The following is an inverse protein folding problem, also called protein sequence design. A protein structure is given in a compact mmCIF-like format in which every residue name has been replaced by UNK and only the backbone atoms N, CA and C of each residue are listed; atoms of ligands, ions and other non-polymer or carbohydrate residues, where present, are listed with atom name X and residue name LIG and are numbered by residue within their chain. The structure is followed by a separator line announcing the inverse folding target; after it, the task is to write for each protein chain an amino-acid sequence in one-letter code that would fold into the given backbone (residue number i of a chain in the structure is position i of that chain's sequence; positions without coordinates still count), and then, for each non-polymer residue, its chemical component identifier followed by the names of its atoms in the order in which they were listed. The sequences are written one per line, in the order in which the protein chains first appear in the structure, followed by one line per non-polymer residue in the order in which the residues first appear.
data_IF_832832523379
#
_entry.id   IF_832832523379
#
_cell.length_a   1.000
_cell.length_b   1.000
_cell.length_c   1.000
_cell.angle_alpha   90.00
_cell.angle_beta   90.00
_cell.angle_gamma   90.00
#
_symmetry.space_group_name_H-M   'P 1'
#
loop_
_entity.id
_entity.type
_entity.pdbx_description
1 polymer ?
#
# COMPACT_ATOMS: atom_id res chain seq x y z
N UNK A 1 -16.10 -3.63 -13.81
CA UNK A 1 -15.64 -4.70 -13.25
C UNK A 1 -16.52 -5.39 -12.36
N UNK A 2 -15.56 -7.20 -12.58
CA UNK A 2 -16.74 -7.94 -11.99
C UNK A 2 -16.73 -7.38 -10.11
N UNK A 3 -17.71 -8.50 -9.62
CA UNK A 3 -17.82 -8.46 -8.23
C UNK A 3 -16.51 -9.13 -7.71
N UNK A 4 -16.19 -10.11 -8.37
CA UNK A 4 -15.29 -11.24 -8.11
C UNK A 4 -13.65 -10.71 -7.75
N UNK A 5 -13.47 -9.60 -8.57
CA UNK A 5 -12.25 -9.06 -8.88
C UNK A 5 -12.33 -7.99 -7.56
N UNK A 6 -13.30 -6.84 -7.20
CA UNK A 6 -13.73 -6.40 -5.90
C UNK A 6 -13.45 -7.04 -4.66
N UNK A 7 -13.87 -8.27 -4.33
CA UNK A 7 -13.83 -9.55 -3.43
C UNK A 7 -12.50 -10.00 -2.84
N UNK A 8 -11.68 -10.02 -4.20
CA UNK A 8 -10.44 -10.11 -4.29
C UNK A 8 -9.42 -8.71 -3.34
N UNK A 9 -9.86 -7.61 -4.13
CA UNK A 9 -9.34 -6.51 -3.42
C UNK A 9 -9.78 -6.54 -1.99
N UNK A 10 -10.72 -6.62 -1.26
CA UNK A 10 -11.32 -6.92 -0.13
C UNK A 10 -10.54 -7.71 0.39
N UNK A 11 -10.21 -8.84 0.15
CA UNK A 11 -9.08 -9.67 0.35
C UNK A 11 -7.69 -8.73 0.58
N UNK A 12 -7.03 -8.68 -0.03
CA UNK A 12 -5.91 -7.72 -0.12
C UNK A 12 -5.90 -6.59 0.79
N UNK A 13 -7.01 -5.95 1.06
CA UNK A 13 -7.07 -4.81 2.61
C UNK A 13 -6.49 -6.15 3.64
N UNK A 14 -7.53 -6.70 4.03
CA UNK A 14 -7.85 -7.12 5.08
C UNK A 14 -6.79 -8.23 5.73
N UNK A 15 -6.01 -8.42 4.51
CA UNK A 15 -4.85 -9.08 4.75
C UNK A 15 -3.58 -8.31 5.39
N UNK A 16 -3.34 -7.18 4.52
CA UNK A 16 -2.77 -5.58 4.96
C UNK A 16 -3.21 -5.37 6.81
N UNK A 17 -4.35 -5.17 6.69
CA UNK A 17 -4.51 -4.87 8.08
C UNK A 17 -3.96 -5.46 9.27
N UNK A 18 -4.20 -7.10 9.09
CA UNK A 18 -3.69 -7.87 9.95
C UNK A 18 -2.00 -8.28 9.86
N UNK A 19 -1.60 -7.72 8.94
CA UNK A 19 -0.08 -7.83 8.26
C UNK A 19 0.23 -9.12 8.18
N UNK A 20 -0.72 -9.91 7.37
CA UNK A 20 -0.39 -11.20 6.78
C UNK A 20 -0.12 -10.82 5.22
N UNK A 21 0.95 -10.44 5.29
CA UNK A 21 1.91 -10.22 4.20
C UNK A 21 2.04 -11.69 2.85
N UNK A 22 2.13 -12.86 3.85
CA UNK A 22 1.91 -14.13 2.80
C UNK A 22 0.75 -14.07 2.04
N UNK A 23 -0.27 -13.67 2.82
CA UNK A 23 -1.72 -13.81 2.31
C UNK A 23 -1.68 -12.51 0.85
N UNK A 24 -1.25 -11.66 1.44
CA UNK A 24 -1.28 -10.06 0.61
C UNK A 24 -0.47 -10.73 -1.00
N UNK A 25 0.57 -12.04 -0.63
CA UNK A 25 1.53 -11.71 -1.67
C UNK A 25 0.93 -13.09 -2.82
N UNK A 26 0.25 -14.17 -1.74
CA UNK A 26 -0.23 -14.64 -2.77
C UNK A 26 -2.01 -14.35 -3.06
N UNK A 27 -2.50 -13.42 -2.76
CA UNK A 27 -3.62 -12.46 -3.49
C UNK A 27 -3.45 -11.62 -4.95
N UNK A 28 -2.00 -11.31 -5.48
CA UNK A 28 -1.63 -10.69 -6.71
C UNK A 28 -0.29 -11.41 -7.29
N UNK A 29 -0.42 -11.01 -8.46
CA UNK A 29 0.07 -11.80 -9.74
C UNK A 29 1.64 -12.01 -9.37
N UNK A 30 2.15 -12.41 -10.15
CA UNK A 30 3.94 -12.73 -9.70
C UNK A 30 4.77 -11.72 -10.25
N UNK A 31 3.87 -11.14 -11.10
CA UNK A 31 4.79 -9.80 -11.51
C UNK A 31 4.03 -8.36 -11.43
N UNK A 32 3.82 -8.73 -10.28
CA UNK A 32 2.82 -7.24 -9.77
C UNK A 32 3.28 -6.09 -9.71
N UNK A 33 3.08 -4.99 -9.49
CA UNK A 33 3.68 -4.03 -9.69
C UNK A 33 3.10 -2.87 -8.46
N UNK A 34 3.91 -2.57 -7.55
CA UNK A 34 3.58 -1.72 -6.77
C UNK A 34 4.36 -0.78 -6.40
N UNK A 35 3.42 0.76 -6.51
CA UNK A 35 3.99 2.05 -7.15
C UNK A 35 3.85 3.02 -5.90
N UNK A 36 4.32 3.19 -4.86
CA UNK A 36 4.39 4.14 -3.91
C UNK A 36 5.01 5.41 -3.93
N UNK A 37 4.87 6.77 -3.74
CA UNK A 37 5.53 8.00 -3.41
C UNK A 37 6.98 7.47 -2.89
N UNK A 38 8.15 8.27 -3.84
CA UNK A 38 9.27 7.97 -3.66
C UNK A 38 9.57 8.67 -1.97
N UNK A 39 8.96 9.70 -1.61
CA UNK A 39 9.40 9.98 -0.76
C UNK A 39 8.91 9.45 0.73
N UNK A 40 8.99 8.39 1.18
CA UNK A 40 8.80 7.59 2.49
C UNK A 40 9.86 6.68 2.27
N UNK A 41 10.26 5.91 3.24
CA UNK A 41 11.09 4.96 3.54
C UNK A 41 10.95 3.33 2.18
N UNK A 42 10.26 3.26 2.67
CA UNK A 42 9.14 2.22 2.11
C UNK A 42 8.65 2.65 0.92
N UNK A 43 8.81 3.68 0.33
CA UNK A 43 7.96 3.78 -1.28
C UNK A 43 8.89 3.70 -2.66
N UNK A 44 8.60 4.11 -3.99
CA UNK A 44 9.53 4.00 -4.95
C UNK A 44 8.76 2.53 -5.42
N UNK A 45 8.87 2.44 -6.43
CA UNK A 45 8.54 1.12 -7.44
C UNK A 45 9.06 -0.36 -7.42
N UNK A 46 8.38 -0.82 -6.77
CA UNK A 46 8.57 -2.40 -6.73
C UNK A 46 7.92 -3.44 -7.42
N UNK A 47 8.38 -4.89 -7.79
CA UNK A 47 8.19 -5.44 -8.66
C UNK A 47 8.36 -6.95 -8.26
N UNK A 48 7.26 -7.19 -8.60
CA UNK A 48 7.03 -8.85 -8.12
C UNK A 48 6.62 -9.14 -6.64
N UNK A 49 6.68 -10.73 -6.19
CA UNK A 49 6.61 -10.89 -5.34
C UNK A 49 7.49 -10.44 -4.19
N UNK A 50 8.54 -10.23 -4.79
CA UNK A 50 10.59 -10.32 -4.39
C UNK A 50 10.03 -8.18 -3.50
N UNK A 51 9.65 -7.60 -4.54
CA UNK A 51 9.16 -6.51 -4.15
C UNK A 51 7.97 -6.14 -3.12
N UNK A 52 7.23 -7.07 -3.06
CA UNK A 52 6.22 -7.01 -2.23
C UNK A 52 7.18 -7.21 -0.67
N UNK A 53 7.78 -8.26 -0.78
CA UNK A 53 8.31 -8.69 0.25
C UNK A 53 9.39 -7.09 0.93
N UNK A 54 9.95 -7.06 0.15
CA UNK A 54 10.67 -5.96 0.25
C UNK A 54 10.39 -4.69 1.09
N UNK A 55 9.10 -4.53 0.41
CA UNK A 55 7.86 -3.54 0.84
C UNK A 55 7.41 -3.30 2.67
N UNK A 56 7.11 -4.61 2.39
CA UNK A 56 6.60 -5.31 3.58
C UNK A 56 7.41 -5.02 4.92
N UNK A 57 9.33 -5.57 4.75
CA UNK A 57 9.98 -5.64 5.30
C UNK A 57 10.38 -3.72 5.70
N UNK A 58 10.08 -3.11 4.56
CA UNK A 58 10.68 -1.82 5.21
C UNK A 58 10.00 -1.21 5.83
N UNK A 59 8.32 -1.39 5.51
CA UNK A 59 6.82 -1.28 6.19
C UNK A 59 7.30 -1.25 7.92
N UNK A 60 7.46 -2.67 8.23
CA UNK A 60 7.39 -3.01 9.29
C UNK A 60 8.62 -2.51 10.12
N UNK A 61 10.19 -2.19 9.46
CA UNK A 61 11.04 -1.92 10.20
C UNK A 61 10.98 -0.23 10.49
N UNK A 62 10.10 0.17 10.12
CA UNK A 62 9.56 1.88 10.40
C UNK A 62 8.32 1.75 11.34
N UNK A 63 7.50 1.23 11.11
CA UNK A 63 6.08 1.16 11.87
C UNK A 63 5.93 0.09 12.58
N UNK A 64 5.29 0.26 13.67
CA UNK A 64 4.78 -0.81 15.34
C UNK A 64 3.89 -1.04 13.89
N UNK A 65 2.77 0.02 13.78
CA UNK A 65 1.51 -0.40 13.31
C UNK A 65 0.96 0.40 12.26
N UNK A 66 0.92 -0.29 10.99
CA UNK A 66 -0.17 0.43 10.00
C UNK A 66 -0.91 -0.49 9.21
N UNK A 67 -1.60 0.30 8.30
CA UNK A 67 -2.90 -0.45 7.45
C UNK A 67 -3.33 0.57 6.70
N UNK A 68 -3.81 0.19 5.09
CA UNK A 68 -4.86 0.85 4.67
C UNK A 68 -6.25 0.67 4.86
N UNK A 69 -7.06 1.40 5.56
CA UNK A 69 -8.23 1.26 5.51
C UNK A 69 -9.36 2.00 4.78
N UNK A 70 -9.81 0.95 3.77
CA UNK A 70 -10.44 1.44 2.82
C UNK A 70 -11.72 2.10 3.11
N UNK A 71 -11.94 3.46 2.69
CA UNK A 71 -13.51 3.70 3.04
C UNK A 71 -14.62 3.30 1.34
N UNK A 72 -14.25 3.15 0.33
CA UNK A 72 -14.74 3.15 -0.78
C UNK A 72 -14.05 2.61 -1.59
N UNK A 73 -14.98 1.53 -2.78
CA UNK A 73 -14.60 1.14 -3.89
C UNK A 73 -15.24 1.34 -5.26
N UNK A 74 -14.48 2.22 -5.82
CA UNK A 74 -14.90 2.88 -6.91
C UNK A 74 -14.79 2.16 -8.59
N UNK A 75 -15.96 1.68 -9.19
CA UNK A 75 -15.93 0.90 -10.51
C UNK A 75 -14.99 2.23 -11.33
N UNK A 76 -13.45 2.09 -11.98
CA UNK A 76 -13.67 2.77 -13.22
C UNK A 76 -13.29 1.85 -14.46
N UNK A 77 -13.82 1.03 -14.81
CA UNK A 77 -14.01 0.08 -15.87
C UNK A 77 -13.08 -1.05 -15.66
N UNK A 78 -12.03 -0.66 -16.54
CA UNK A 78 -10.94 -1.51 -16.42
C UNK A 78 -9.89 -1.72 -15.22
N UNK A 79 -10.16 -0.54 -14.45
CA UNK A 79 -9.66 -0.23 -13.08
C UNK A 79 -10.36 0.34 -11.91
N UNK A 80 -10.04 -0.39 -10.94
CA UNK A 80 -11.10 -0.19 -9.64
C UNK A 80 -9.87 1.09 -8.93
N UNK A 81 -10.94 2.04 -8.16
CA UNK A 81 -9.96 3.53 -7.33
C UNK A 81 -10.30 3.06 -5.91
N UNK A 82 -9.58 2.72 -4.91
CA UNK A 82 -9.89 2.82 -3.57
C UNK A 82 -9.34 3.75 -2.83
N UNK A 83 -10.15 4.08 -2.18
CA UNK A 83 -10.33 5.73 -1.13
C UNK A 83 -10.43 5.65 0.02
N UNK A 84 -9.66 6.16 1.07
CA UNK A 84 -9.49 5.49 2.65
C UNK A 84 -8.36 6.45 3.43
N UNK A 85 -8.20 5.79 4.42
CA UNK A 85 -7.47 6.79 5.11
C UNK A 85 -6.03 5.53 5.20
N UNK A 86 -4.84 5.62 5.51
CA UNK A 86 -3.69 5.18 5.79
C UNK A 86 -3.75 5.64 7.03
N UNK A 87 -3.53 4.44 8.22
CA UNK A 87 -3.31 4.76 10.31
C UNK A 87 -1.78 4.35 10.14
N UNK A 88 -1.14 4.44 10.96
CA UNK A 88 0.18 3.82 11.53
C UNK A 88 0.77 4.69 12.16
N UNK A 89 1.57 3.62 13.29
CA UNK A 89 2.53 4.32 14.21
C UNK A 89 3.99 4.01 14.01
N UNK A 90 4.82 5.10 14.24
CA UNK A 90 6.09 5.18 13.58
C UNK A 90 6.66 4.11 14.87
N UNK A 91 7.48 3.23 14.97
CA UNK A 91 8.28 2.92 15.77
C UNK A 91 9.31 3.23 16.57
N UNK A 92 10.12 4.68 15.63
CA UNK A 92 11.15 5.10 16.18
C UNK A 92 10.12 5.90 17.49
N UNK A 93 9.35 6.87 17.05
CA UNK A 93 9.17 7.91 17.34
C UNK A 93 7.46 7.89 18.99
N UNK A 94 7.29 6.30 18.24
CA UNK A 94 5.57 6.28 19.00
C UNK A 94 4.56 7.20 18.78
N UNK A 95 4.87 8.07 17.70
CA UNK A 95 3.91 9.17 17.29
C UNK A 95 2.93 8.60 15.99
N UNK A 96 1.34 8.69 16.25
CA UNK A 96 1.07 8.29 15.41
C UNK A 96 0.77 9.39 13.90
N UNK A 97 0.15 8.47 12.52
CA UNK A 97 -0.25 9.69 11.86
C UNK A 97 -1.74 8.93 11.49
N UNK A 98 -2.54 9.41 10.33
CA UNK A 98 -3.42 9.30 9.47
C UNK A 98 -3.21 10.37 8.34
N UNK A 99 -2.97 9.49 7.14
CA UNK A 99 -3.75 10.26 5.94
C UNK A 99 -4.43 9.69 4.81
N UNK A 100 -5.31 10.59 3.94
CA UNK A 100 -6.31 10.22 2.92
C UNK A 100 -5.19 9.43 2.00
N UNK A 101 -5.78 7.97 1.23
CA UNK A 101 -5.04 7.42 -0.02
C UNK A 101 -6.28 7.65 -0.89
N UNK A 102 -5.21 6.93 -2.19
CA UNK A 102 -6.27 6.85 -3.41
C UNK A 102 -5.43 5.21 -3.73
N UNK A 103 -5.50 4.54 -4.11
CA UNK A 103 -5.19 3.80 -4.76
C UNK A 103 -6.00 2.99 -6.13
N UNK A 104 -4.95 2.86 -7.33
CA UNK A 104 -5.60 2.72 -8.27
C UNK A 104 -4.76 1.40 -8.59
N UNK A 105 -5.69 0.65 -8.64
CA UNK A 105 -5.65 -1.03 -9.11
C UNK A 105 -5.58 -1.32 -10.80
N UNK A 106 -4.89 -2.16 -11.18
CA UNK A 106 -5.10 -2.77 -12.61
C UNK A 106 -5.49 -4.08 -12.25
N UNK A 107 -5.59 -4.77 -13.16
CA UNK A 107 -5.78 -6.17 -12.76
C UNK A 107 -5.58 -6.94 -14.16
N UNK A 108 -4.95 -8.02 -14.18
CA UNK A 108 -4.78 -9.17 -15.06
C UNK A 108 -5.19 -10.47 -15.54
N UNK A 109 -6.62 -10.82 -16.11
CA UNK A 109 -7.20 -11.89 -15.65
C UNK A 109 -7.79 -12.36 -14.51
N UNK A 110 -8.17 -10.75 -13.68
CA UNK A 110 -9.10 -10.95 -12.56
C UNK A 110 -8.00 -10.76 -11.75
N UNK A 111 -7.03 -10.86 -11.64
CA UNK A 111 -5.76 -11.07 -10.56
C UNK A 111 -5.25 -9.02 -10.27
N UNK A 112 -4.73 -9.00 -9.38
CA UNK A 112 -4.75 -7.54 -8.53
C UNK A 112 -3.04 -7.40 -9.79
N UNK A 113 -3.01 -6.91 -10.42
CA UNK A 113 -1.16 -6.70 -11.01
C UNK A 113 -0.85 -5.43 -11.04
N UNK A 114 -1.28 -4.23 -10.83
CA UNK A 114 -0.45 -3.05 -10.19
C UNK A 114 -1.71 -2.51 -9.27
N UNK A 115 -0.76 -1.29 -8.04
CA UNK A 115 -1.41 -0.64 -7.48
C UNK A 115 -0.48 0.47 -7.66
N UNK A 116 -1.21 1.96 -7.83
CA UNK A 116 -0.69 3.09 -7.55
C UNK A 116 -1.17 3.35 -6.30
N UNK A 117 -0.39 3.89 -5.67
CA UNK A 117 -0.53 4.45 -3.76
C UNK A 117 -0.29 5.58 -4.31
N UNK A 118 -1.51 6.74 -3.85
CA UNK A 118 -1.59 8.16 -3.06
C UNK A 118 -1.59 8.40 -2.34
N UNK A 119 -1.03 9.01 -1.07
CA UNK A 119 -0.98 10.27 -0.21
C UNK A 119 -0.15 11.52 0.14
N UNK A 120 -0.17 11.86 1.14
CA UNK A 120 0.20 12.98 1.24
C UNK A 120 1.54 12.37 1.99
N UNK A 121 2.70 12.64 1.84
CA UNK A 121 3.96 11.80 2.57
C UNK A 121 4.35 12.92 3.58
N UNK A 122 4.00 13.91 3.72
CA UNK A 122 4.93 15.10 4.55
C UNK A 122 4.07 14.53 6.34
N UNK A 123 3.08 14.35 6.36
CA UNK A 123 2.64 13.82 7.63
C UNK A 123 3.40 12.15 8.08
N UNK A 124 3.18 11.73 7.49
CA UNK A 124 4.17 10.58 7.88
C UNK A 124 5.42 10.31 7.70
N UNK A 125 6.30 10.78 7.19
CA UNK A 125 7.56 11.63 7.00
C UNK A 125 7.70 12.29 8.80
N UNK A 126 6.77 13.34 9.00
CA UNK A 126 7.17 13.73 9.86
C UNK A 126 7.17 12.85 11.64
N UNK A 127 6.07 11.70 11.40
CA UNK A 127 5.62 10.99 12.57
C UNK A 127 7.13 10.02 12.48
N UNK A 128 8.03 10.03 11.49
CA UNK A 128 8.71 8.72 11.22
C UNK A 128 9.92 9.39 11.66
N UNK A 129 10.05 10.74 11.43
CA UNK A 129 11.24 11.35 11.44
C UNK A 129 12.45 11.65 11.04
N UNK A 130 11.63 11.58 9.45
CA UNK A 130 12.30 10.84 8.07
C UNK A 130 12.59 11.60 7.01
N UNK A 131 12.91 11.62 6.36
CA UNK A 131 13.80 12.55 4.91
C UNK A 131 13.91 12.13 3.58
N UNK A 132 13.84 12.10 2.57
CA UNK A 132 14.04 11.68 1.41
C UNK A 132 15.42 12.14 1.50
N UNK A 133 16.24 11.20 0.61
CA UNK A 133 17.87 11.79 0.35
C UNK A 133 17.88 13.12 -0.23
N UNK A 134 18.50 14.25 0.11
CA UNK A 134 18.72 14.95 -0.42
C UNK A 134 19.58 14.75 -2.17
N UNK A 135 19.13 15.61 -3.21
CA UNK A 135 19.68 15.16 -4.37
C UNK A 135 20.48 16.37 -4.43
N UNK A 136 21.71 15.88 -5.47
CA UNK A 136 22.78 16.67 -5.64
C UNK A 136 23.37 17.10 -7.17
#
# INVERSE_FOLDING_TARGET
MSEHEMKRLRRVYAAFERWDFDALEESVTHDMELILPDAVPFGGRRHGHDGIRSFARLFQDHLEAGFADPDDFLDAGDRIVVVGRIRGQARKTGRDFEVPFAHVWGFTDGVPSECRSYFDTAPVNAALEWSPPTDR
#
